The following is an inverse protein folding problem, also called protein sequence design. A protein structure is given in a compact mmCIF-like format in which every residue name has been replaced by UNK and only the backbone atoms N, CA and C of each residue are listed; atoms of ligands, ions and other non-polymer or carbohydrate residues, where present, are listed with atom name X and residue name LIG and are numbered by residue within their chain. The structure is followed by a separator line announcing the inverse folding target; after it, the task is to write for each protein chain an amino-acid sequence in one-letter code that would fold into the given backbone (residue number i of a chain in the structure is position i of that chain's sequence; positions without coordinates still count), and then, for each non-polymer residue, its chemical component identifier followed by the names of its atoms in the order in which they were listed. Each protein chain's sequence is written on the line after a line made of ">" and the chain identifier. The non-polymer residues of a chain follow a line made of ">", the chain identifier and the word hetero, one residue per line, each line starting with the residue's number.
data_IF_568080183288
#
_entry.id   IF_568080183288
#
_cell.length_a   1.000
_cell.length_b   1.000
_cell.length_c   1.000
_cell.angle_alpha   90.00
_cell.angle_beta   90.00
_cell.angle_gamma   90.00
#
_symmetry.space_group_name_H-M   'P 1'
#
loop_
_entity.id
_entity.type
_entity.pdbx_description
1 polymer ?
#
# COMPACT_ATOMS: atom_id res chain seq x y z
N UNK A 1 11.22 2.69 40.88
CA UNK A 1 9.74 1.91 40.89
C UNK A 1 10.07 1.00 40.23
N UNK A 2 9.27 -0.40 40.66
CA UNK A 2 8.51 -1.10 40.16
C UNK A 2 7.66 -1.00 39.69
N UNK A 3 7.50 -2.43 38.51
CA UNK A 3 6.28 -1.40 37.47
C UNK A 3 5.26 -2.66 38.44
N UNK A 4 4.02 -1.64 38.84
CA UNK A 4 3.14 -2.07 39.51
C UNK A 4 2.24 -3.52 38.51
N UNK A 5 2.26 -4.62 39.07
CA UNK A 5 1.89 -5.61 38.49
C UNK A 5 0.44 -5.26 37.91
N UNK A 6 -0.08 -4.93 36.77
CA UNK A 6 -1.71 -5.04 36.20
C UNK A 6 -2.51 -5.91 37.22
N UNK A 7 -3.24 -4.99 37.58
CA UNK A 7 -4.88 -5.76 38.22
C UNK A 7 -5.26 -7.12 37.46
N UNK A 8 -5.54 -8.12 37.96
CA UNK A 8 -5.89 -9.56 37.13
C UNK A 8 -7.90 -9.29 37.00
N UNK A 9 -8.54 -8.09 37.59
CA UNK A 9 -9.47 -7.99 37.74
C UNK A 9 -10.24 -7.33 36.94
N UNK A 10 -9.12 -6.90 35.80
CA UNK A 10 -9.77 -6.36 34.55
C UNK A 10 -9.91 -7.16 33.32
N UNK A 11 -9.67 -8.61 33.38
CA UNK A 11 -9.52 -8.96 32.52
C UNK A 11 -11.50 -9.57 31.96
N UNK A 12 -11.21 -9.43 30.34
CA UNK A 12 -12.28 -9.86 29.59
C UNK A 12 -13.03 -10.80 29.68
N UNK A 13 -14.21 -10.86 30.58
CA UNK A 13 -14.59 -12.63 30.38
C UNK A 13 -15.65 -12.76 29.04
N UNK A 14 -15.42 -13.87 28.38
CA UNK A 14 -16.37 -13.98 26.96
C UNK A 14 -17.42 -15.31 27.95
N UNK A 15 -18.54 -15.34 27.75
CA UNK A 15 -19.64 -16.50 27.99
C UNK A 15 -19.70 -17.69 26.62
N UNK A 16 -19.80 -18.34 27.13
CA UNK A 16 -20.10 -19.19 25.98
C UNK A 16 -21.54 -20.52 26.76
N UNK A 17 -22.44 -21.33 26.09
CA UNK A 17 -23.18 -22.28 26.63
C UNK A 17 -22.38 -23.29 27.38
N UNK A 18 -22.60 -24.18 28.13
CA UNK A 18 -21.89 -25.28 28.72
C UNK A 18 -21.95 -26.76 27.86
N UNK A 19 -22.56 -26.39 26.96
CA UNK A 19 -23.30 -28.05 25.95
C UNK A 19 -21.70 -27.82 25.23
N UNK A 20 -21.66 -26.79 24.12
CA UNK A 20 -20.72 -26.07 23.45
C UNK A 20 -19.26 -26.47 23.73
N UNK A 21 -19.41 -26.00 25.07
CA UNK A 21 -17.97 -26.05 25.93
C UNK A 21 -17.36 -27.50 25.80
N UNK A 22 -18.94 -28.46 26.47
CA UNK A 22 -18.35 -29.59 26.49
C UNK A 22 -18.48 -30.64 25.16
N UNK A 23 -18.84 -30.32 24.37
CA UNK A 23 -18.61 -30.77 23.00
C UNK A 23 -17.45 -30.98 22.10
N UNK A 24 -16.67 -29.49 22.27
CA UNK A 24 -15.38 -28.93 22.14
C UNK A 24 -14.43 -29.76 22.69
N UNK A 25 -14.35 -29.96 24.19
CA UNK A 25 -13.57 -29.98 24.70
C UNK A 25 -13.48 -31.70 24.64
N UNK A 26 -14.10 -32.39 24.47
CA UNK A 26 -14.53 -34.09 24.66
C UNK A 26 -13.61 -34.18 23.16
N UNK A 27 -14.07 -33.47 22.05
CA UNK A 27 -13.12 -33.86 20.78
C UNK A 27 -11.87 -33.54 21.00
N UNK A 28 -11.60 -32.62 22.04
CA UNK A 28 -9.50 -32.20 21.97
C UNK A 28 -9.21 -33.26 22.93
N UNK A 29 -10.00 -33.80 23.72
CA UNK A 29 -9.46 -34.56 24.27
C UNK A 29 -9.61 -36.53 23.92
N UNK A 30 -10.01 -36.41 22.54
CA UNK A 30 -10.25 -37.88 21.78
C UNK A 30 -11.44 -38.03 22.06
N UNK A 31 -12.15 -38.04 22.78
CA UNK A 31 -13.88 -38.52 23.15
C UNK A 31 -14.63 -38.27 22.54
N UNK A 32 -16.15 -38.92 22.03
CA UNK A 32 -17.08 -38.36 21.73
C UNK A 32 -17.90 -38.33 22.46
N UNK A 33 -19.23 -37.25 22.86
CA UNK A 33 -20.20 -36.97 23.91
C UNK A 33 -21.11 -36.89 22.99
N UNK A 34 -22.14 -38.12 23.01
CA UNK A 34 -23.83 -37.80 22.81
C UNK A 34 -24.32 -36.95 23.61
N UNK A 35 -25.30 -35.77 23.35
CA UNK A 35 -26.24 -35.32 24.25
C UNK A 35 -27.64 -35.83 24.14
N UNK A 36 -27.87 -36.38 24.96
CA UNK A 36 -29.49 -36.35 25.08
C UNK A 36 -30.92 -36.07 25.89
N UNK A 37 -32.24 -35.43 25.50
CA UNK A 37 -32.57 -35.06 26.62
C UNK A 37 -32.69 -35.08 28.03
N UNK A 38 -32.01 -36.75 28.27
CA UNK A 38 -32.13 -37.33 29.56
C UNK A 38 -30.92 -37.30 30.14
N UNK A 39 -29.72 -36.71 29.88
CA UNK A 39 -28.22 -36.69 30.10
C UNK A 39 -27.21 -36.62 29.35
N UNK A 40 -25.83 -36.97 29.15
CA UNK A 40 -25.03 -37.29 28.33
C UNK A 40 -24.62 -38.92 28.24
N UNK A 41 -24.41 -39.77 27.58
CA UNK A 41 -23.73 -40.62 27.45
C UNK A 41 -22.41 -40.44 26.36
N UNK A 42 -21.43 -41.17 26.83
CA UNK A 42 -19.99 -41.01 25.87
C UNK A 42 -20.25 -42.25 25.04
N UNK A 43 -19.88 -41.41 23.42
CA UNK A 43 -19.91 -42.68 22.50
C UNK A 43 -18.46 -43.58 22.33
N UNK A 44 -18.70 -44.33 22.92
CA UNK A 44 -17.26 -45.03 22.12
C UNK A 44 -16.28 -44.53 21.62
N UNK A 45 -15.25 -44.35 21.39
CA UNK A 45 -14.64 -43.60 19.65
C UNK A 45 -14.98 -44.69 18.89
N UNK A 46 -15.71 -44.44 17.47
CA UNK A 46 -15.77 -45.34 16.84
C UNK A 46 -14.12 -46.12 16.34
N UNK A 47 -14.17 -47.43 16.44
CA UNK A 47 -12.62 -48.40 16.89
C UNK A 47 -11.91 -47.64 15.24
N UNK A 48 -10.78 -47.16 15.24
CA UNK A 48 -10.14 -46.71 14.43
C UNK A 48 -10.27 -47.72 13.38
N UNK A 49 -11.00 -47.72 12.36
CA UNK A 49 -11.11 -48.35 11.09
C UNK A 49 -10.10 -48.77 10.51
N UNK A 50 -9.42 -50.28 10.08
CA UNK A 50 -7.81 -50.64 10.31
C UNK A 50 -7.50 -50.23 8.82
N UNK A 51 -6.17 -49.52 8.97
CA UNK A 51 -5.88 -48.31 7.91
C UNK A 51 -6.39 -49.36 6.65
N UNK A 52 -7.01 -49.21 5.91
CA UNK A 52 -6.98 -49.59 4.65
C UNK A 52 -5.72 -50.31 3.90
N UNK A 53 -4.90 -51.21 4.12
CA UNK A 53 -4.13 -51.48 3.26
C UNK A 53 -4.19 -50.70 2.09
N UNK A 54 -3.80 -49.88 1.41
CA UNK A 54 -3.60 -49.41 -0.29
C UNK A 54 -3.08 -50.93 -1.07
N UNK A 55 -3.84 -51.09 -2.06
CA UNK A 55 -3.19 -52.27 -3.18
C UNK A 55 -2.20 -51.73 -3.66
N UNK A 56 -1.47 -51.73 -3.33
CA UNK A 56 0.27 -51.59 -3.64
C UNK A 56 0.17 -51.34 -5.50
N UNK A 57 0.88 -49.75 -6.10
CA UNK A 57 1.15 -49.79 -7.38
C UNK A 57 2.81 -50.46 -7.51
N UNK A 58 3.55 -51.38 -7.55
CA UNK A 58 4.26 -51.80 -7.64
C UNK A 58 5.12 -50.68 -9.09
N UNK A 59 6.13 -49.78 -8.30
CA UNK A 59 7.15 -49.49 -9.13
C UNK A 59 8.80 -49.89 -9.03
N UNK A 60 8.84 -50.82 -9.75
CA UNK A 60 10.24 -51.12 -10.08
C UNK A 60 11.37 -49.80 -10.35
N UNK A 61 12.32 -49.95 -9.15
CA UNK A 61 13.47 -48.97 -9.40
C UNK A 61 14.50 -49.69 -8.08
N UNK A 62 15.51 -50.44 -9.25
CA UNK A 62 16.54 -51.02 -8.96
C UNK A 62 17.19 -49.61 -7.80
N UNK A 63 18.35 -50.29 -6.75
CA UNK A 63 18.89 -50.17 -6.21
C UNK A 63 19.98 -49.74 -5.76
N UNK A 64 20.03 -49.32 -4.61
CA UNK A 64 21.58 -49.61 -3.70
C UNK A 64 21.17 -49.41 -2.17
N UNK A 65 21.88 -50.14 -1.47
CA UNK A 65 21.96 -50.91 -0.08
C UNK A 65 22.80 -49.99 0.47
N UNK A 66 22.99 -49.25 1.72
CA UNK A 66 23.28 -49.63 3.19
C UNK A 66 22.65 -48.67 4.50
N UNK A 67 22.30 -50.01 5.48
CA UNK A 67 22.89 -50.15 6.81
C UNK A 67 23.01 -48.47 7.56
N UNK A 68 22.56 -48.30 8.18
CA UNK A 68 21.31 -49.34 9.45
C UNK A 68 21.26 -48.04 10.84
N UNK A 69 20.19 -48.78 10.77
CA UNK A 69 20.03 -47.95 12.36
C UNK A 69 18.72 -47.94 12.97
N UNK A 70 17.57 -49.11 13.06
CA UNK A 70 16.40 -49.07 13.53
C UNK A 70 16.55 -48.98 14.92
N UNK A 71 16.47 -47.36 15.19
CA UNK A 71 15.59 -47.23 16.62
C UNK A 71 14.15 -47.96 16.86
N UNK A 72 14.20 -48.80 17.51
CA UNK A 72 12.92 -49.03 18.34
C UNK A 72 12.16 -48.27 18.38
N UNK A 73 11.12 -47.49 18.09
CA UNK A 73 10.25 -46.26 18.82
C UNK A 73 9.57 -47.71 20.36
N UNK A 74 9.41 -46.96 21.09
CA UNK A 74 9.44 -47.40 22.52
C UNK A 74 7.60 -47.46 22.66
N UNK A 75 6.86 -48.13 22.59
CA UNK A 75 5.43 -48.25 21.97
C UNK A 75 5.03 -47.56 24.04
N UNK A 76 4.83 -46.36 23.68
CA UNK A 76 4.31 -45.51 24.92
C UNK A 76 2.75 -46.64 24.88
N UNK A 77 2.90 -47.19 25.88
CA UNK A 77 1.38 -48.22 26.67
C UNK A 77 0.39 -47.10 26.55
N UNK A 78 -0.87 -46.77 26.16
CA UNK A 78 -1.54 -46.08 25.96
C UNK A 78 -2.47 -45.96 27.66
N UNK A 79 -1.91 -44.82 27.97
CA UNK A 79 -2.50 -44.72 29.50
C UNK A 79 -4.47 -45.59 29.24
N UNK A 80 -4.39 -46.03 30.31
CA UNK A 80 -6.02 -46.87 30.45
C UNK A 80 -7.02 -45.23 30.13
N UNK A 81 -8.10 -45.50 28.78
CA UNK A 81 -8.87 -44.52 28.49
C UNK A 81 -9.95 -44.39 30.32
N UNK A 82 -10.12 -43.36 30.45
CA UNK A 82 -10.69 -42.46 31.68
C UNK A 82 -12.23 -43.38 31.80
N UNK A 83 -12.93 -43.94 32.89
CA UNK A 83 -13.99 -44.22 33.12
C UNK A 83 -15.17 -43.29 32.22
N UNK A 84 -16.18 -44.08 31.52
CA UNK A 84 -17.10 -43.25 31.27
C UNK A 84 -17.52 -42.14 31.96
N UNK A 85 -18.44 -41.18 31.22
CA UNK A 85 -19.11 -39.98 32.24
C UNK A 85 -20.91 -40.51 31.63
N UNK A 86 -21.53 -41.02 33.37
CA UNK A 86 -22.57 -41.45 33.06
C UNK A 86 -23.79 -40.56 34.23
N UNK A 87 -24.05 -39.60 32.85
CA UNK A 87 -24.90 -38.40 33.22
C UNK A 87 -26.50 -38.12 33.57
N UNK A 88 -26.59 -38.30 34.79
CA UNK A 88 -27.78 -38.62 35.47
C UNK A 88 -27.68 -37.01 36.29
N UNK A 89 -26.75 -36.48 36.54
CA UNK A 89 -26.51 -35.34 37.25
C UNK A 89 -27.56 -34.29 36.52
N UNK A 90 -27.59 -33.18 37.37
CA UNK A 90 -28.30 -31.98 36.83
C UNK A 90 -26.38 -31.22 36.12
N UNK A 91 -27.18 -30.13 35.28
CA UNK A 91 -26.53 -28.87 34.16
C UNK A 91 -25.09 -28.61 34.87
N UNK A 92 -25.54 -28.39 36.04
CA UNK A 92 -24.32 -27.60 36.94
C UNK A 92 -23.03 -28.46 37.45
N UNK A 93 -23.71 -29.62 37.94
CA UNK A 93 -23.03 -30.90 38.57
C UNK A 93 -22.45 -31.83 37.88
N UNK A 94 -23.00 -31.75 36.83
CA UNK A 94 -22.34 -32.23 34.84
C UNK A 94 -21.08 -31.45 34.57
N UNK A 95 -20.95 -30.34 35.23
CA UNK A 95 -20.14 -29.18 34.62
C UNK A 95 -18.85 -28.82 35.36
N UNK A 96 -19.23 -28.98 36.80
CA UNK A 96 -17.99 -29.41 37.97
C UNK A 96 -17.28 -30.40 37.85
N UNK A 97 -18.39 -31.83 37.79
CA UNK A 97 -17.57 -32.91 36.95
C UNK A 97 -16.72 -33.08 35.85
N UNK A 98 -16.95 -32.28 34.42
CA UNK A 98 -16.34 -32.31 33.51
C UNK A 98 -14.93 -31.22 33.95
N UNK A 99 -15.01 -30.07 34.23
CA UNK A 99 -14.07 -29.04 34.67
C UNK A 99 -13.00 -29.58 36.15
N UNK A 100 -13.54 -30.40 36.67
CA UNK A 100 -12.82 -31.17 37.30
C UNK A 100 -11.89 -32.06 36.60
N UNK A 101 -12.10 -33.33 35.72
CA UNK A 101 -11.84 -33.76 35.06
C UNK A 101 -10.74 -33.53 33.88
N UNK A 102 -10.93 -32.28 33.62
CA UNK A 102 -10.51 -31.58 32.61
C UNK A 102 -9.42 -30.84 33.43
N UNK A 103 -9.04 -30.56 34.74
CA UNK A 103 -8.00 -30.14 35.37
C UNK A 103 -6.89 -30.96 35.76
N UNK A 104 -7.59 -32.64 35.56
CA UNK A 104 -6.32 -33.59 35.79
C UNK A 104 -5.55 -34.38 34.57
N UNK A 105 -5.98 -33.60 33.83
CA UNK A 105 -5.19 -33.77 32.14
C UNK A 105 -4.71 -32.94 32.03
N UNK A 106 -3.37 -32.99 30.93
CA UNK A 106 -2.65 -32.29 30.29
C UNK A 106 -3.65 -30.79 29.62
N UNK A 107 -2.80 -29.98 29.81
CA UNK A 107 -3.83 -28.76 28.80
C UNK A 107 -4.17 -28.95 27.87
N UNK A 108 -5.76 -28.69 27.70
CA UNK A 108 -5.94 -28.86 25.99
C UNK A 108 -5.82 -27.97 25.26
N UNK A 109 -5.51 -28.53 23.83
CA UNK A 109 -4.42 -28.02 23.11
C UNK A 109 -5.89 -27.02 21.86
N UNK A 110 -6.34 -26.35 21.66
CA UNK A 110 -6.93 -25.84 21.14
C UNK A 110 -6.54 -24.56 19.63
N UNK A 111 -7.14 -24.34 19.00
CA UNK A 111 -7.08 -22.82 17.54
C UNK A 111 -8.42 -22.60 17.12
N UNK A 112 -7.94 -21.36 16.74
CA UNK A 112 -9.52 -20.82 15.88
C UNK A 112 -9.82 -21.65 14.78
N UNK A 113 -10.87 -21.79 15.06
CA UNK A 113 -11.38 -22.85 13.96
C UNK A 113 -11.38 -22.42 12.45
N UNK A 114 -10.92 -20.48 12.16
CA UNK A 114 -10.98 -20.73 11.01
C UNK A 114 -9.78 -19.87 10.95
N UNK A 115 -8.98 -20.13 11.26
CA UNK A 115 -7.39 -19.34 11.05
C UNK A 115 -6.54 -20.13 9.90
N UNK A 116 -5.75 -19.51 8.98
CA UNK A 116 -5.18 -19.85 8.09
C UNK A 116 -4.24 -21.19 8.50
N UNK A 117 -4.01 -22.88 7.88
CA UNK A 117 -3.16 -23.67 8.43
C UNK A 117 -2.00 -23.45 7.50
N UNK A 118 -1.76 -23.33 6.37
CA UNK A 118 -0.92 -23.28 5.31
C UNK A 118 -0.96 -21.49 4.85
N UNK A 119 0.48 -21.36 3.79
CA UNK A 119 0.39 -19.70 3.73
C UNK A 119 -0.12 -18.87 2.31
N UNK A 120 -0.37 -20.26 1.86
CA UNK A 120 -1.46 -20.71 0.48
C UNK A 120 -2.71 -19.85 1.34
N UNK A 121 -3.46 -20.37 2.12
CA UNK A 121 -4.40 -19.61 2.44
C UNK A 121 -4.42 -18.50 2.41
N UNK A 122 -3.77 -17.73 3.18
CA UNK A 122 -3.47 -16.12 3.13
C UNK A 122 -3.63 -15.55 1.98
N UNK A 123 -3.51 -16.24 0.69
CA UNK A 123 -3.20 -15.66 -0.61
C UNK A 123 -4.45 -15.28 -1.21
N UNK A 124 -6.15 -15.40 -0.85
CA UNK A 124 -6.95 -15.21 -1.90
C UNK A 124 -7.31 -13.50 -0.79
N UNK A 125 -7.30 -13.65 0.05
CA UNK A 125 -7.88 -12.91 0.87
C UNK A 125 -6.60 -11.15 1.06
N UNK A 126 -5.39 -11.67 0.54
CA UNK A 126 -4.34 -10.70 0.43
C UNK A 126 -4.88 -9.91 -1.02
N UNK A 127 -4.40 -10.77 -1.89
CA UNK A 127 -4.70 -11.04 -3.16
C UNK A 127 -5.29 -10.02 -3.64
N UNK A 128 -7.09 -10.26 -3.52
CA UNK A 128 -8.12 -9.83 -4.23
C UNK A 128 -8.07 -8.32 -3.95
N UNK A 129 -7.36 -7.18 -3.10
CA UNK A 129 -7.41 -5.88 -2.80
C UNK A 129 -6.53 -5.27 -4.04
N UNK A 130 -5.54 -6.08 -4.71
CA UNK A 130 -4.53 -5.84 -5.60
C UNK A 130 -5.10 -5.69 -7.12
N UNK A 131 -4.37 -4.55 -7.93
CA UNK A 131 -4.53 -4.49 -9.75
C UNK A 131 -2.84 -4.29 -9.66
N UNK A 132 -2.84 -5.09 -10.93
CA UNK A 132 -1.03 -5.08 -11.42
C UNK A 132 -0.89 -5.33 -12.64
N UNK A 133 -1.17 -4.15 -13.78
CA UNK A 133 -1.30 -4.09 -14.88
C UNK A 133 -0.28 -4.82 -15.46
N UNK A 134 0.10 -5.93 -16.35
CA UNK A 134 0.68 -6.52 -17.36
C UNK A 134 1.81 -7.50 -16.29
N UNK A 135 1.40 -7.49 -14.93
CA UNK A 135 2.46 -8.13 -14.12
C UNK A 135 1.37 -8.94 -13.42
N UNK A 136 1.78 -10.07 -11.78
CA UNK A 136 1.84 -10.82 -11.01
C UNK A 136 1.86 -10.47 -9.66
N UNK A 137 1.36 -10.93 -8.64
CA UNK A 137 1.67 -10.95 -7.61
C UNK A 137 1.90 -12.26 -6.74
N UNK A 138 2.87 -12.59 -5.84
CA UNK A 138 3.02 -13.85 -5.15
C UNK A 138 3.17 -13.52 -3.67
N UNK A 139 3.20 -14.27 -2.76
CA UNK A 139 3.79 -14.43 -1.64
C UNK A 139 5.21 -15.17 -1.79
N UNK A 140 5.93 -14.22 -0.89
CA UNK A 140 7.66 -14.63 -0.80
C UNK A 140 8.24 -14.84 0.33
N UNK A 141 8.69 -15.79 0.85
CA UNK A 141 9.49 -15.73 1.68
C UNK A 141 8.54 -15.69 3.40
N UNK A 142 7.63 -16.64 2.64
CA UNK A 142 6.29 -16.14 4.19
C UNK A 142 6.63 -17.44 5.54
N UNK A 143 6.52 -17.26 6.29
CA UNK A 143 6.38 -18.01 7.53
C UNK A 143 5.27 -17.80 8.03
N UNK A 144 4.45 -18.96 8.84
CA UNK A 144 3.70 -18.96 9.67
C UNK A 144 4.36 -19.36 10.67
N UNK A 145 4.28 -18.94 12.36
CA UNK A 145 4.39 -19.50 13.70
C UNK A 145 3.28 -19.17 14.79
N UNK A 146 3.22 -20.39 14.85
CA UNK A 146 2.39 -20.40 16.01
C UNK A 146 3.06 -20.07 16.97
N UNK A 147 2.26 -18.74 17.99
CA UNK A 147 2.11 -18.07 19.30
C UNK A 147 1.35 -18.71 20.21
N UNK A 148 1.58 -19.11 21.56
CA UNK A 148 0.71 -19.54 22.31
C UNK A 148 -0.22 -18.48 23.23
N UNK A 149 -1.79 -18.83 23.30
CA UNK A 149 -2.24 -18.02 24.37
C UNK A 149 -2.64 -19.11 25.29
N UNK A 150 -2.91 -18.23 26.52
CA UNK A 150 -3.45 -19.06 27.95
C UNK A 150 -5.14 -18.47 27.67
N UNK A 151 -5.75 -19.49 27.66
CA UNK A 151 -7.65 -19.75 27.86
C UNK A 151 -7.66 -20.15 29.50
N UNK A 152 -7.91 -19.95 30.43
CA UNK A 152 -8.82 -19.62 31.69
C UNK A 152 -10.29 -20.28 31.31
N UNK A 153 -10.36 -21.19 31.99
CA UNK A 153 -12.35 -21.52 31.86
C UNK A 153 -12.62 -21.32 33.59
N UNK A 154 -13.92 -21.13 33.65
CA UNK A 154 -14.64 -20.39 35.44
C UNK A 154 -16.03 -21.31 34.70
N UNK A 155 -16.35 -21.96 36.22
CA UNK A 155 -18.16 -21.68 35.77
C UNK A 155 -18.62 -20.41 35.67
N UNK A 156 -19.57 -20.38 35.38
CA UNK A 156 -20.85 -18.79 35.32
C UNK A 156 -22.22 -19.07 35.55
N UNK A 157 -22.76 -18.00 35.81
CA UNK A 157 -24.02 -18.42 36.31
C UNK A 157 -24.93 -19.29 35.47
N UNK A 158 -25.69 -19.91 36.08
CA UNK A 158 -26.42 -21.27 35.24
C UNK A 158 -25.98 -21.85 34.24
N UNK A 159 -26.44 -22.33 33.12
CA UNK A 159 -26.06 -22.88 32.16
C UNK A 159 -24.90 -22.24 30.75
N UNK A 160 -23.73 -21.49 31.59
CA UNK A 160 -22.86 -20.96 31.47
C UNK A 160 -21.37 -21.33 31.71
N UNK A 161 -20.08 -21.28 31.06
CA UNK A 161 -19.07 -20.89 31.18
C UNK A 161 -18.42 -19.64 30.91
N UNK A 162 -17.68 -19.24 31.73
CA UNK A 162 -16.76 -17.91 31.33
C UNK A 162 -14.96 -18.51 30.80
N UNK A 163 -14.78 -17.46 30.07
CA UNK A 163 -13.30 -17.44 29.29
C UNK A 163 -13.36 -16.34 29.30
N UNK A 164 -11.39 -16.54 29.79
CA UNK A 164 -10.74 -15.39 30.03
C UNK A 164 -9.54 -15.07 29.06
N UNK A 165 -8.94 -14.61 28.40
CA UNK A 165 -7.38 -15.04 27.39
C UNK A 165 -6.37 -14.09 27.52
N UNK A 166 -5.36 -14.58 28.24
CA UNK A 166 -4.09 -14.18 28.33
C UNK A 166 -2.80 -14.55 27.55
N UNK A 167 -2.02 -13.50 27.14
CA UNK A 167 -0.90 -13.86 26.54
C UNK A 167 0.60 -14.99 27.86
N UNK A 168 1.30 -15.16 27.29
CA UNK A 168 2.30 -16.30 28.22
C UNK A 168 2.97 -15.25 28.95
N UNK A 169 2.81 -14.17 29.10
CA UNK A 169 3.08 -13.12 30.61
C UNK A 169 2.53 -13.25 31.35
N UNK A 170 1.31 -13.82 31.14
CA UNK A 170 -0.30 -13.13 31.77
C UNK A 170 -0.73 -12.27 31.84
N UNK A 171 -0.57 -11.22 30.32
CA UNK A 171 -1.34 -10.20 30.29
C UNK A 171 -2.86 -10.28 29.70
N UNK A 172 -4.12 -9.70 30.24
CA UNK A 172 -5.38 -10.35 29.78
C UNK A 172 -5.36 -9.36 27.99
N UNK A 173 -5.69 -10.17 27.27
CA UNK A 173 -6.21 -9.96 26.17
C UNK A 173 -7.63 -8.94 25.94
N UNK A 174 -7.64 -7.75 25.26
CA UNK A 174 -8.33 -6.89 25.00
C UNK A 174 -9.75 -7.52 24.54
N UNK A 175 -10.81 -7.03 24.21
CA UNK A 175 -12.18 -7.62 23.78
C UNK A 175 -12.14 -7.69 22.12
N UNK A 176 -11.42 -6.44 21.88
CA UNK A 176 -10.94 -6.24 20.30
C UNK A 176 -9.95 -7.14 20.04
N UNK A 177 -8.75 -7.82 20.41
CA UNK A 177 -8.26 -8.97 20.12
C UNK A 177 -8.18 -10.18 19.80
N UNK A 178 -9.90 -10.94 21.05
CA UNK A 178 -9.95 -12.06 21.43
C UNK A 178 -10.84 -12.08 19.95
N UNK A 179 -11.58 -10.61 19.21
CA UNK A 179 -12.30 -11.58 18.50
C UNK A 179 -12.06 -11.15 16.80
N UNK A 180 -10.86 -10.16 16.73
CA UNK A 180 -9.77 -10.54 16.05
C UNK A 180 -8.89 -11.93 15.66
N UNK A 181 -8.71 -12.10 16.98
CA UNK A 181 -7.96 -13.53 16.59
C UNK A 181 -9.12 -14.51 16.62
N UNK A 182 -10.20 -14.72 16.73
CA UNK A 182 -11.23 -15.95 16.88
C UNK A 182 -11.32 -16.97 17.75
N UNK A 183 -11.34 -16.13 18.70
CA UNK A 183 -11.09 -16.91 20.03
C UNK A 183 -12.23 -17.09 20.71
N UNK A 184 -13.52 -16.83 20.21
CA UNK A 184 -14.95 -17.21 20.80
C UNK A 184 -14.96 -18.72 20.21
N UNK A 185 -14.35 -18.79 18.29
CA UNK A 185 -14.47 -20.59 18.24
C UNK A 185 -13.72 -21.10 17.89
N UNK A 186 -13.20 -21.68 18.62
CA UNK A 186 -12.03 -22.50 18.77
C UNK A 186 -12.42 -24.29 18.53
N UNK A 187 -11.60 -24.72 17.80
CA UNK A 187 -11.42 -26.50 16.96
C UNK A 187 -10.27 -27.07 18.13
N UNK A 188 -10.54 -28.06 18.28
CA UNK A 188 -8.76 -28.73 18.28
C UNK A 188 -7.81 -28.50 17.53
N UNK A 189 -6.58 -28.69 18.18
CA UNK A 189 -5.35 -28.67 17.10
C UNK A 189 -5.05 -29.91 17.37
N UNK A 190 -4.49 -30.25 16.27
CA UNK A 190 -3.51 -31.61 15.97
C UNK A 190 -2.29 -30.94 15.90
N UNK A 191 -2.07 -29.93 16.16
CA UNK A 191 -0.47 -30.23 16.31
C UNK A 191 0.29 -30.39 17.60
N UNK A 192 0.71 -31.87 17.02
CA UNK A 192 0.95 -32.37 18.45
C UNK A 192 2.81 -31.99 18.46
N UNK A 193 2.94 -31.43 17.72
CA UNK A 193 4.76 -31.33 17.65
C UNK A 193 5.68 -30.28 18.81
N UNK A 194 4.69 -29.58 18.75
CA UNK A 194 5.52 -28.25 20.13
C UNK A 194 6.25 -28.76 21.16
N UNK A 195 7.27 -28.41 21.62
CA UNK A 195 7.86 -29.09 22.82
C UNK A 195 6.62 -28.16 23.69
N UNK A 196 5.40 -28.76 24.57
CA UNK A 196 4.96 -27.99 25.54
C UNK A 196 5.42 -27.68 26.68
N UNK A 197 6.62 -28.22 26.89
CA UNK A 197 7.29 -28.03 28.53
C UNK A 197 7.98 -26.73 28.47
N UNK A 198 8.55 -25.83 27.38
CA UNK A 198 9.71 -24.75 27.88
C UNK A 198 8.94 -23.34 27.64
N UNK A 199 7.68 -22.64 27.56
CA UNK A 199 6.96 -21.32 27.73
C UNK A 199 6.09 -21.51 28.02
N UNK A 200 5.19 -22.43 28.09
CA UNK A 200 3.58 -21.78 28.65
C UNK A 200 2.97 -22.70 29.60
N UNK A 201 4.12 -23.95 30.11
CA UNK A 201 3.60 -24.70 31.41
C UNK A 201 3.52 -23.57 32.95
N UNK A 202 4.57 -23.18 32.93
CA UNK A 202 4.93 -21.67 34.02
C UNK A 202 4.12 -20.75 33.98
N UNK A 203 3.72 -20.70 32.63
CA UNK A 203 2.90 -19.43 32.61
C UNK A 203 1.34 -19.60 33.17
N UNK A 204 1.05 -20.48 32.53
CA UNK A 204 -0.42 -21.47 32.56
C UNK A 204 -0.75 -21.64 34.30
N UNK A 205 0.16 -22.00 34.96
CA UNK A 205 0.15 -22.41 36.39
C UNK A 205 -0.08 -20.84 37.78
N UNK A 206 0.45 -20.23 36.84
CA UNK A 206 0.71 -18.81 37.60
C UNK A 206 -0.37 -18.71 37.47
N UNK A 207 -0.77 -17.93 36.39
CA UNK A 207 -2.48 -17.08 35.89
C UNK A 207 -3.53 -18.29 36.36
N UNK A 208 -3.15 -19.72 36.37
CA UNK A 208 -4.78 -20.43 36.74
C UNK A 208 -4.92 -20.38 38.32
N UNK A 209 -3.80 -20.79 39.01
CA UNK A 209 -3.69 -20.39 40.33
C UNK A 209 -3.76 -19.26 40.89
N UNK A 210 -3.51 -17.86 40.20
CA UNK A 210 -4.04 -16.68 40.86
C UNK A 210 -5.08 -16.10 40.54
N UNK A 211 -6.51 -16.81 39.36
CA UNK A 211 -7.56 -16.25 38.67
C UNK A 211 -8.91 -17.61 39.77
N UNK A 212 -7.99 -18.43 40.37
CA UNK A 212 -9.05 -19.72 40.66
C UNK A 212 -9.84 -20.63 39.45
N UNK A 213 -8.66 -20.44 38.40
CA UNK A 213 -8.96 -21.35 37.18
C UNK A 213 -9.50 -22.48 37.73
N UNK A 214 -10.28 -23.07 36.84
CA UNK A 214 -10.83 -24.58 36.99
C UNK A 214 -9.95 -25.47 35.64
N UNK A 215 -9.94 -25.01 34.57
CA UNK A 215 -9.31 -25.10 33.42
C UNK A 215 -8.68 -24.46 32.38
N UNK A 216 -7.94 -24.73 32.17
CA UNK A 216 -6.52 -24.31 31.63
C UNK A 216 -6.18 -24.78 30.29
N UNK A 217 -6.31 -23.95 29.35
CA UNK A 217 -6.19 -24.83 27.66
C UNK A 217 -4.89 -23.54 27.08
N UNK A 218 -4.50 -24.18 26.42
CA UNK A 218 -3.49 -23.16 25.26
C UNK A 218 -3.80 -23.25 24.03
N UNK A 219 -4.32 -22.04 23.57
CA UNK A 219 -4.78 -21.97 21.69
C UNK A 219 -3.71 -21.29 21.11
N UNK A 220 -3.40 -21.79 20.11
CA UNK A 220 -2.38 -21.65 19.30
C UNK A 220 -3.17 -20.42 18.19
N UNK A 221 -2.59 -20.28 17.98
CA UNK A 221 -2.93 -18.47 17.39
C UNK A 221 -1.92 -18.84 16.02
N UNK A 222 -1.98 -18.41 14.96
CA UNK A 222 -0.78 -18.25 13.72
C UNK A 222 -0.38 -16.83 14.18
N UNK A 223 0.84 -16.66 14.44
CA UNK A 223 1.55 -15.23 13.51
C UNK A 223 2.11 -14.95 11.82
N UNK A 224 1.84 -14.80 10.92
CA UNK A 224 2.30 -14.54 9.91
C UNK A 224 3.43 -13.44 9.68
N UNK A 225 4.48 -13.50 8.99
CA UNK A 225 5.32 -13.02 8.46
C UNK A 225 6.16 -13.32 6.89
N UNK A 226 5.62 -11.86 6.13
CA UNK A 226 5.49 -12.23 4.73
C UNK A 226 6.15 -11.24 3.80
N UNK A 227 6.40 -11.31 2.69
CA UNK A 227 6.59 -10.14 1.66
C UNK A 227 6.09 -10.80 0.52
N UNK A 228 4.37 -9.54 0.10
CA UNK A 228 4.29 -9.72 -1.42
C UNK A 228 4.84 -9.03 -2.08
N UNK A 229 5.36 -9.86 -3.09
CA UNK A 229 5.89 -9.72 -4.40
C UNK A 229 5.58 -9.06 -5.00
N UNK A 230 5.37 -8.22 -5.86
CA UNK A 230 4.82 -7.26 -7.25
C UNK A 230 5.94 -8.18 -8.12
N UNK A 231 5.65 -7.94 -9.81
CA UNK A 231 6.16 -8.67 -10.63
C UNK A 231 5.71 -7.90 -11.79
N UNK A 232 6.36 -6.93 -12.91
CA UNK A 232 5.88 -6.44 -13.75
C UNK A 232 7.24 -6.53 -15.08
N UNK A 233 7.39 -7.55 -16.16
CA UNK A 233 8.19 -7.88 -16.44
C UNK A 233 9.37 -8.11 -16.22
N UNK A 234 11.07 -7.80 -15.97
CA UNK A 234 11.44 -7.84 -15.41
C UNK A 234 11.90 -7.16 -13.94
N UNK A 235 11.59 -6.17 -13.94
CA UNK A 235 11.46 -5.32 -12.47
C UNK A 235 10.10 -6.31 -11.29
N UNK A 236 10.81 -5.95 -10.09
CA UNK A 236 9.50 -6.63 -8.84
C UNK A 236 10.16 -5.22 -7.65
N UNK A 237 9.00 -5.65 -6.75
CA UNK A 237 8.78 -4.70 -5.84
C UNK A 237 8.08 -5.51 -4.50
N UNK A 238 8.59 -5.43 -3.17
CA UNK A 238 8.47 -6.34 -2.03
C UNK A 238 7.33 -5.18 -1.23
N UNK A 239 6.36 -5.61 -1.12
CA UNK A 239 5.61 -4.97 0.46
C UNK A 239 5.66 -6.12 1.83
N UNK A 240 6.61 -5.38 2.95
CA UNK A 240 6.10 -6.58 3.94
C UNK A 240 5.26 -7.03 4.97
N UNK A 241 4.91 -7.55 5.06
CA UNK A 241 3.65 -7.90 5.67
C UNK A 241 3.64 -9.09 6.78
N UNK A 242 3.31 -8.27 7.88
CA UNK A 242 3.13 -8.84 9.44
C UNK A 242 2.22 -8.74 10.29
N UNK A 243 1.76 -9.84 10.92
CA UNK A 243 0.39 -9.79 11.77
C UNK A 243 -0.11 -11.41 11.96
N UNK A 244 -1.23 -11.26 12.78
CA UNK A 244 -1.88 -12.39 12.79
C UNK A 244 -2.74 -12.70 11.58
N UNK A 245 -2.49 -14.63 11.59
CA UNK A 245 -2.78 -14.70 10.05
C UNK A 245 -4.11 -14.67 9.71
N UNK A 246 -5.53 -14.74 10.69
CA UNK A 246 -6.47 -14.97 10.65
C UNK A 246 -7.38 -13.25 10.00
N UNK A 247 -6.61 -12.07 10.55
CA UNK A 247 -6.87 -10.81 10.74
C UNK A 247 -5.57 -10.63 9.67
N UNK A 248 -4.89 -10.92 9.16
CA UNK A 248 -3.86 -10.44 8.20
C UNK A 248 -4.60 -9.82 6.96
N UNK A 249 -4.71 -8.36 6.86
CA UNK A 249 -5.34 -7.65 5.64
C UNK A 249 -4.21 -7.21 4.83
N UNK A 250 -4.50 -6.53 3.30
CA UNK A 250 -3.72 -6.28 2.45
C UNK A 250 -3.18 -4.42 2.89
N UNK A 251 -1.94 -4.37 2.57
CA UNK A 251 -1.78 -3.10 3.11
C UNK A 251 -1.58 -1.86 2.01
N UNK A 252 -1.38 -1.14 1.89
CA UNK A 252 -1.31 -0.11 0.70
C UNK A 252 0.19 -0.33 0.43
N UNK A 253 0.41 -0.50 -0.77
CA UNK A 253 1.83 -0.13 -0.81
C UNK A 253 2.28 1.25 -1.29
N UNK A 254 3.90 1.78 -1.49
CA UNK A 254 3.72 2.89 -1.27
C UNK A 254 4.91 2.92 -2.29
N UNK A 255 4.09 3.14 -3.52
CA UNK A 255 5.34 3.71 -4.89
C UNK A 255 6.84 3.96 -4.37
N UNK A 256 7.16 3.42 -4.69
CA UNK A 256 9.22 3.70 -4.96
C UNK A 256 9.26 4.69 -5.51
N UNK A 257 8.60 5.53 -6.48
CA UNK A 257 8.83 6.80 -7.40
C UNK A 257 8.10 8.02 -6.54
N UNK A 258 6.88 7.58 -6.57
CA UNK A 258 6.10 9.06 -5.82
C UNK A 258 5.62 9.19 -4.59
N UNK A 259 6.05 7.82 -3.58
CA UNK A 259 5.42 8.08 -2.30
C UNK A 259 4.12 7.56 -1.89
N UNK A 260 3.29 7.66 -3.39
CA UNK A 260 1.91 7.78 -3.10
C UNK A 260 1.38 6.06 -2.65
N UNK A 261 0.86 5.72 -1.55
CA UNK A 261 0.34 4.87 -1.53
C UNK A 261 -1.13 4.08 -2.50
N UNK A 262 -0.81 2.91 -2.66
CA UNK A 262 -1.91 2.49 -3.82
C UNK A 262 -1.90 1.15 -3.61
N UNK A 263 -2.88 0.26 -4.21
CA UNK A 263 -3.34 -0.80 -4.86
C UNK A 263 -3.67 -1.37 -5.84
N UNK A 264 -2.83 -0.62 -6.78
CA UNK A 264 -3.11 -0.28 -8.47
C UNK A 264 -1.85 0.02 -8.47
N UNK A 265 -1.04 -1.24 -9.76
CA UNK A 265 0.41 -1.00 -9.58
C UNK A 265 0.91 -1.10 -11.09
N UNK A 266 1.78 -0.79 -11.61
CA UNK A 266 1.93 -0.53 -13.73
C UNK A 266 3.50 -0.54 -13.06
N UNK A 267 3.84 -1.07 -15.03
CA UNK A 267 5.25 -0.04 -14.82
C UNK A 267 5.53 0.57 -15.96
N UNK A 268 6.41 1.51 -16.35
CA UNK A 268 6.23 2.53 -16.90
C UNK A 268 7.73 1.95 -18.24
N UNK A 269 7.33 2.36 -19.60
CA UNK A 269 7.88 1.66 -20.80
C UNK A 269 9.94 1.13 -20.05
N UNK A 270 10.13 2.23 -18.95
CA UNK A 270 11.79 1.25 -18.70
C UNK A 270 11.70 0.49 -17.86
N UNK A 271 10.43 -0.11 -17.09
CA UNK A 271 10.14 -0.84 -16.53
C UNK A 271 10.07 -0.72 -14.97
N UNK A 272 10.42 0.71 -14.92
CA UNK A 272 10.01 1.43 -13.46
C UNK A 272 8.83 0.78 -12.73
N UNK A 273 8.31 -0.03 -11.94
CA UNK A 273 7.14 0.05 -11.03
C UNK A 273 6.58 1.38 -10.41
N UNK A 274 5.75 1.75 -11.05
CA UNK A 274 4.94 2.75 -10.38
C UNK A 274 3.48 2.89 -9.59
N UNK A 275 2.54 3.79 -9.23
CA UNK A 275 0.94 3.40 -9.07
C UNK A 275 0.43 4.17 -10.16
N UNK A 276 -0.55 2.93 -10.76
CA UNK A 276 -1.01 3.69 -12.02
C UNK A 276 -1.94 4.53 -12.02
N UNK A 277 -2.44 5.37 -10.95
CA UNK A 277 -2.81 6.64 -11.25
C UNK A 277 -1.92 7.77 -11.86
N UNK A 278 -0.80 7.71 -11.22
CA UNK A 278 0.17 8.38 -11.30
C UNK A 278 0.59 8.47 -12.84
N UNK A 279 0.19 7.04 -13.56
CA UNK A 279 0.33 7.67 -15.07
C UNK A 279 -0.21 8.11 -16.00
N UNK A 280 0.47 9.04 -16.82
CA UNK A 280 0.18 9.87 -17.81
C UNK A 280 0.38 8.82 -19.09
N UNK A 281 -0.48 9.39 -20.27
CA UNK A 281 -0.19 8.59 -21.64
C UNK A 281 -0.04 10.08 -22.62
N UNK A 282 1.09 10.22 -22.98
CA UNK A 282 1.37 11.15 -24.24
C UNK A 282 0.54 10.70 -25.54
N UNK A 283 -0.22 12.37 -26.09
CA UNK A 283 -1.23 11.94 -26.72
C UNK A 283 -0.33 12.21 -28.16
N UNK A 284 1.19 12.37 -28.10
CA UNK A 284 1.77 12.87 -29.61
C UNK A 284 2.05 11.38 -29.41
N UNK A 285 3.42 11.33 -28.62
CA UNK A 285 3.87 9.74 -28.62
C UNK A 285 3.41 8.40 -28.27
N UNK A 286 2.12 8.40 -27.54
CA UNK A 286 1.61 7.31 -27.40
C UNK A 286 2.92 6.54 -25.88
N UNK A 287 3.59 7.19 -25.78
CA UNK A 287 4.26 6.89 -24.68
C UNK A 287 3.67 7.03 -22.82
N UNK A 288 3.89 6.18 -22.11
CA UNK A 288 3.48 5.93 -20.70
C UNK A 288 4.76 6.74 -20.01
N UNK A 289 4.25 7.88 -19.44
CA UNK A 289 4.99 8.74 -18.23
C UNK A 289 4.57 9.01 -16.79
N UNK A 290 5.12 8.97 -15.84
CA UNK A 290 4.38 10.05 -14.77
C UNK A 290 4.09 11.27 -15.36
N UNK A 291 2.45 11.77 -15.03
CA UNK A 291 1.62 12.37 -15.19
C UNK A 291 2.37 13.99 -14.78
N UNK A 292 3.14 13.73 -13.60
CA UNK A 292 3.85 15.14 -13.22
C UNK A 292 4.90 15.32 -14.34
N UNK A 293 5.40 14.56 -15.11
CA UNK A 293 6.80 14.87 -16.16
C UNK A 293 5.71 14.85 -17.40
N UNK A 294 4.23 15.27 -17.74
CA UNK A 294 3.47 15.75 -18.58
C UNK A 294 3.00 17.28 -18.92
N UNK A 295 3.15 17.93 -19.69
CA UNK A 295 2.08 19.05 -19.70
C UNK A 295 1.00 18.99 -20.53
N UNK A 296 0.29 20.01 -20.63
CA UNK A 296 -1.27 20.72 -21.34
C UNK A 296 -0.53 21.71 -22.47
N UNK A 297 -0.43 21.15 -23.57
CA UNK A 297 -0.20 21.62 -24.54
C UNK A 297 -1.66 22.92 -24.52
N UNK A 298 -1.00 24.51 -24.68
CA UNK A 298 -1.53 25.69 -24.49
C UNK A 298 -2.06 26.21 -26.04
N UNK A 299 -1.83 25.39 -27.23
CA UNK A 299 -2.72 25.50 -28.44
C UNK A 299 -3.42 24.23 -28.62
N UNK A 300 -3.59 23.30 -28.56
CA UNK A 300 -4.42 22.04 -29.15
C UNK A 300 -4.58 21.48 -28.00
N UNK A 301 -4.11 22.05 -26.61
CA UNK A 301 -5.02 21.25 -25.60
C UNK A 301 -4.94 19.74 -24.79
N UNK A 302 -3.63 19.10 -25.91
CA UNK A 302 -3.41 18.17 -25.77
C UNK A 302 -2.48 17.54 -24.57
N UNK A 303 -2.44 16.72 -23.69
CA UNK A 303 -1.41 16.18 -22.56
C UNK A 303 -0.41 15.75 -23.25
N UNK A 304 0.60 16.47 -23.00
CA UNK A 304 2.01 15.52 -24.03
C UNK A 304 3.16 15.56 -23.21
N UNK A 305 4.43 15.00 -23.20
CA UNK A 305 5.55 14.71 -21.91
C UNK A 305 5.84 16.38 -22.43
N UNK A 306 6.28 16.46 -21.03
CA UNK A 306 7.00 17.85 -21.28
C UNK A 306 7.88 18.36 -21.60
N UNK A 307 8.86 17.34 -22.03
CA UNK A 307 10.28 17.77 -23.36
C UNK A 307 9.88 18.16 -24.81
N UNK A 308 8.60 17.77 -24.38
CA UNK A 308 8.31 18.37 -26.15
C UNK A 308 7.42 19.41 -26.02
N UNK A 309 7.22 19.72 -24.95
CA UNK A 309 6.77 21.81 -24.87
C UNK A 309 8.15 22.20 -24.33
N UNK A 310 7.94 23.51 -25.14
CA UNK A 310 8.55 24.94 -25.15
C UNK A 310 7.55 25.94 -24.15
N UNK A 311 8.03 26.50 -23.11
CA UNK A 311 7.19 27.78 -22.25
C UNK A 311 7.08 29.24 -23.69
N UNK A 312 5.86 29.66 -23.78
CA UNK A 312 5.57 30.41 -24.81
C UNK A 312 5.90 31.99 -24.10
N UNK A 313 7.42 32.67 -24.49
CA UNK A 313 7.74 33.85 -23.62
C UNK A 313 6.52 34.73 -23.58
N UNK A 314 5.79 34.77 -24.12
CA UNK A 314 4.49 35.72 -24.59
C UNK A 314 3.45 35.40 -23.12
N UNK A 315 2.80 34.16 -22.90
CA UNK A 315 2.17 33.84 -22.39
C UNK A 315 2.33 32.86 -21.30
N UNK A 316 3.58 32.84 -20.87
CA UNK A 316 4.09 31.58 -20.15
C UNK A 316 3.93 30.07 -19.85
N UNK A 317 3.06 29.51 -21.03
CA UNK A 317 1.89 28.67 -20.99
C UNK A 317 3.09 27.89 -21.63
N UNK A 318 2.93 26.28 -21.34
CA UNK A 318 3.38 25.39 -22.29
C UNK A 318 3.00 25.13 -23.75
N UNK A 319 3.38 24.97 -24.61
CA UNK A 319 3.00 24.86 -25.81
C UNK A 319 4.20 23.59 -26.69
N UNK A 320 3.55 22.90 -27.11
CA UNK A 320 4.15 22.18 -28.32
C UNK A 320 5.39 22.48 -29.49
N UNK A 321 6.55 22.31 -29.17
CA UNK A 321 7.45 22.67 -30.19
C UNK A 321 6.87 23.43 -31.58
N UNK A 322 6.16 22.40 -32.07
CA UNK A 322 5.32 22.85 -33.77
C UNK A 322 4.04 23.87 -33.66
N UNK A 323 3.81 23.79 -32.22
CA UNK A 323 2.42 25.11 -32.57
C UNK A 323 3.60 26.27 -32.31
N UNK A 324 4.47 26.74 -32.22
CA UNK A 324 5.48 28.21 -32.19
C UNK A 324 5.53 28.27 -34.10
N UNK A 325 5.20 29.63 -33.61
CA UNK A 325 5.31 30.48 -35.14
C UNK A 325 6.12 31.54 -34.63
N UNK A 326 7.12 32.61 -35.66
CA UNK A 326 7.22 34.36 -35.91
C UNK A 326 6.24 34.91 -35.68
N UNK A 327 6.54 35.77 -34.77
CA UNK A 327 6.17 37.22 -34.27
C UNK A 327 6.52 38.16 -36.08
N UNK A 328 5.50 38.12 -36.33
CA UNK A 328 5.77 39.62 -37.52
C UNK A 328 6.07 40.56 -36.73
N UNK A 329 5.49 40.71 -35.84
CA UNK A 329 6.44 42.59 -34.93
C UNK A 329 7.31 42.03 -34.28
N UNK A 330 7.84 41.30 -33.72
CA UNK A 330 8.94 41.25 -32.72
C UNK A 330 9.84 40.17 -33.08
N UNK A 331 9.46 39.64 -34.00
CA UNK A 331 10.47 38.04 -34.66
C UNK A 331 10.66 36.59 -34.10
N UNK A 332 10.14 36.93 -32.33
CA UNK A 332 10.02 36.19 -31.14
C UNK A 332 9.52 34.85 -31.88
N UNK A 333 9.45 33.25 -31.40
CA UNK A 333 9.20 32.09 -31.76
C UNK A 333 8.00 32.34 -30.51
N UNK A 334 6.78 32.37 -30.87
CA UNK A 334 5.59 32.32 -30.09
C UNK A 334 4.75 31.36 -30.18
N UNK A 335 3.92 30.72 -29.17
CA UNK A 335 2.61 30.51 -29.29
C UNK A 335 1.41 30.80 -30.21
N UNK A 336 0.86 29.61 -31.09
CA UNK A 336 0.09 30.27 -32.35
C UNK A 336 -0.83 30.48 -31.51
N UNK A 337 -1.27 30.63 -30.38
CA UNK A 337 -2.59 31.01 -29.78
C UNK A 337 -2.58 32.39 -29.50
N UNK A 338 -1.53 32.78 -29.13
CA UNK A 338 -1.26 34.20 -29.28
C UNK A 338 -0.77 35.13 -30.22
N UNK A 339 -0.95 34.48 -31.14
CA UNK A 339 -1.02 35.37 -32.33
C UNK A 339 -2.68 35.77 -32.98
N UNK A 340 -2.52 36.91 -33.51
CA UNK A 340 -3.66 37.55 -34.03
C UNK A 340 -3.20 38.28 -35.20
N UNK A 341 -3.61 37.88 -36.69
CA UNK A 341 -2.94 38.45 -37.46
C UNK A 341 -1.36 38.65 -37.61
N UNK A 342 -0.52 37.44 -37.28
CA UNK A 342 0.67 37.28 -36.94
C UNK A 342 1.47 38.33 -36.08
N UNK A 343 0.96 38.61 -35.39
CA UNK A 343 1.64 39.54 -34.48
C UNK A 343 0.88 38.88 -32.97
N UNK A 344 1.97 38.82 -32.13
CA UNK A 344 1.87 38.30 -30.97
C UNK A 344 0.91 39.55 -29.85
N UNK A 345 0.70 38.95 -28.94
CA UNK A 345 -0.51 40.19 -27.72
C UNK A 345 0.45 41.15 -27.21
N UNK A 346 1.77 40.68 -26.94
CA UNK A 346 2.69 41.71 -26.33
C UNK A 346 2.83 42.59 -27.33
N UNK A 347 3.29 42.42 -28.39
CA UNK A 347 3.49 43.25 -29.87
C UNK A 347 2.01 44.46 -29.83
N UNK A 348 0.60 43.66 -29.33
CA UNK A 348 -0.75 44.20 -29.90
C UNK A 348 -0.59 45.04 -28.94
N UNK A 349 -0.35 44.80 -27.70
CA UNK A 349 -1.06 45.05 -26.08
C UNK A 349 0.36 46.15 -25.82
N UNK A 350 1.29 46.77 -26.62
CA UNK A 350 1.99 47.78 -25.90
C UNK A 350 1.38 48.79 -24.87
N UNK A 351 2.71 49.28 -23.59
CA UNK A 351 1.71 50.14 -23.13
C UNK A 351 2.75 51.45 -23.15
N UNK A 352 2.13 52.56 -22.72
CA UNK A 352 3.13 53.56 -23.00
C UNK A 352 4.02 53.90 -21.74
N UNK A 353 4.98 54.10 -21.89
CA UNK A 353 6.20 54.31 -21.04
C UNK A 353 6.86 55.87 -21.10
N UNK A 354 7.64 56.18 -19.64
CA UNK A 354 8.03 57.35 -20.42
C UNK A 354 9.58 57.34 -20.33
N UNK A 355 10.30 58.07 -20.91
CA UNK A 355 11.92 58.29 -21.08
C UNK A 355 12.92 57.71 -19.59
N UNK A 356 11.88 57.86 -18.55
CA UNK A 356 12.89 57.64 -17.16
C UNK A 356 12.28 55.94 -16.91
N UNK A 357 11.86 55.48 -18.30
CA UNK A 357 11.59 53.86 -17.96
C UNK A 357 12.72 53.28 -17.56
N UNK A 358 13.50 51.91 -16.76
CA UNK A 358 14.93 51.97 -16.97
C UNK A 358 15.18 51.26 -18.38
N UNK A 359 14.41 50.57 -18.70
CA UNK A 359 14.62 50.01 -20.41
C UNK A 359 14.87 51.11 -21.31
N UNK A 360 13.89 51.78 -21.12
CA UNK A 360 13.90 52.89 -22.24
C UNK A 360 15.27 53.71 -22.27
N UNK A 361 15.70 54.06 -21.04
CA UNK A 361 16.38 55.19 -20.19
C UNK A 361 18.40 54.47 -20.82
N UNK A 362 18.04 52.92 -20.58
CA UNK A 362 19.41 52.03 -20.93
C UNK A 362 19.57 52.05 -22.58
N UNK A 363 18.63 51.81 -22.96
CA UNK A 363 18.61 51.83 -24.75
C UNK A 363 18.92 53.47 -25.21
N UNK A 364 18.24 54.35 -24.65
CA UNK A 364 18.66 55.61 -25.23
C UNK A 364 20.20 55.52 -24.83
N UNK A 365 20.69 55.66 -23.96
CA UNK A 365 21.63 55.70 -23.57
C UNK A 365 22.88 55.15 -24.27
N UNK A 366 22.49 54.26 -24.87
CA UNK A 366 23.41 53.17 -25.55
C UNK A 366 23.10 52.90 -27.32
N UNK A 367 21.92 53.99 -27.43
CA UNK A 367 21.88 54.23 -28.62
C UNK A 367 21.41 55.74 -29.00
N UNK A 368 22.49 56.57 -29.26
CA UNK A 368 21.63 58.30 -28.57
C UNK A 368 21.27 58.89 -29.78
N UNK A 369 20.71 58.33 -30.88
CA UNK A 369 20.51 58.17 -32.53
C UNK A 369 18.77 58.17 -31.72
N UNK A 370 18.18 57.13 -31.12
CA UNK A 370 16.82 56.99 -30.90
C UNK A 370 15.70 57.70 -30.12
N UNK A 371 16.91 59.30 -29.67
CA UNK A 371 16.34 60.26 -28.73
C UNK A 371 15.11 61.15 -29.84
N UNK A 372 15.44 60.95 -31.08
CA UNK A 372 14.57 61.66 -32.14
C UNK A 372 13.40 60.63 -32.28
N UNK A 373 13.01 59.81 -31.63
CA UNK A 373 11.66 58.89 -31.53
C UNK A 373 11.36 59.32 -30.10
N UNK A 374 10.00 59.61 -30.26
CA UNK A 374 9.09 59.98 -28.83
C UNK A 374 8.02 59.14 -28.78
N UNK A 375 6.87 59.36 -27.61
CA UNK A 375 6.02 58.61 -27.39
C UNK A 375 6.00 57.07 -27.46
N UNK A 376 7.18 56.91 -26.43
CA UNK A 376 7.55 54.99 -26.16
C UNK A 376 6.34 54.77 -25.81
N UNK A 377 6.11 53.37 -26.47
CA UNK A 377 5.53 52.37 -25.73
C UNK A 377 6.59 51.16 -25.62
N UNK A 378 5.85 49.80 -24.71
CA UNK A 378 7.26 48.84 -24.21
C UNK A 378 6.07 47.87 -23.83
N UNK A 379 6.47 46.57 -23.94
CA UNK A 379 6.03 45.28 -24.13
C UNK A 379 6.89 44.40 -23.78
N UNK A 380 7.18 43.59 -21.96
CA UNK A 380 8.17 42.72 -22.04
C UNK A 380 7.45 41.50 -22.20
N UNK A 381 8.46 40.61 -22.66
CA UNK A 381 8.32 38.75 -22.56
C UNK A 381 9.35 38.46 -21.78
N UNK A 382 8.89 36.96 -21.31
CA UNK A 382 10.12 36.11 -20.64
C UNK A 382 11.36 36.48 -21.05
N UNK A 383 11.82 36.97 -22.48
CA UNK A 383 13.36 37.03 -23.13
C UNK A 383 14.02 38.30 -23.45
N UNK A 384 12.99 38.81 -24.21
CA UNK A 384 13.16 40.29 -24.91
C UNK A 384 11.85 41.60 -24.31
N UNK A 385 12.17 42.65 -24.67
CA UNK A 385 11.64 44.07 -24.35
C UNK A 385 11.46 44.47 -25.89
N UNK A 386 10.46 44.76 -26.11
CA UNK A 386 9.50 45.03 -27.22
C UNK A 386 9.37 46.51 -27.16
N UNK A 387 9.86 47.74 -27.96
CA UNK A 387 9.72 48.67 -27.56
C UNK A 387 9.62 49.66 -29.00
N UNK A 388 8.38 50.33 -29.05
CA UNK A 388 8.10 51.59 -29.92
C UNK A 388 8.31 52.74 -29.62
N UNK A 389 8.95 53.18 -30.46
CA UNK A 389 9.09 54.94 -30.89
C UNK A 389 8.35 55.27 -31.75
N UNK A 390 7.34 56.46 -32.03
CA UNK A 390 6.69 57.08 -33.16
C UNK A 390 7.17 58.53 -33.41
N UNK A 391 7.07 59.06 -34.55
CA UNK A 391 7.16 60.33 -35.06
C UNK A 391 6.39 60.87 -36.04
N UNK A 392 6.07 62.04 -36.81
CA UNK A 392 5.44 62.32 -37.33
C UNK A 392 4.78 61.16 -38.62
N UNK A 393 6.19 60.98 -38.90
CA UNK A 393 5.86 60.08 -40.52
C UNK A 393 6.10 58.72 -40.17
N UNK A 394 6.09 58.10 -39.13
CA UNK A 394 6.32 56.67 -38.69
C UNK A 394 6.89 56.29 -37.56
N UNK A 395 7.10 54.71 -37.42
CA UNK A 395 7.21 54.01 -36.51
C UNK A 395 8.06 53.51 -36.19
N UNK A 396 8.96 53.28 -35.41
CA UNK A 396 10.08 52.40 -34.74
C UNK A 396 9.61 51.21 -34.09
N UNK A 397 9.74 49.64 -34.29
CA UNK A 397 9.64 49.11 -33.14
C UNK A 397 11.43 48.42 -33.22
N UNK A 398 11.61 47.95 -31.96
CA UNK A 398 13.10 47.07 -31.53
C UNK A 398 12.50 45.97 -30.93
N UNK A 399 13.20 45.13 -30.89
CA UNK A 399 12.95 43.94 -29.98
C UNK A 399 14.66 43.78 -29.61
N UNK A 400 14.64 43.83 -28.41
CA UNK A 400 15.76 44.07 -26.93
C UNK A 400 16.36 42.40 -26.38
N UNK A 401 17.22 42.01 -26.20
CA UNK A 401 17.18 41.17 -25.40
C UNK A 401 17.37 41.49 -24.04
N UNK A 402 16.33 41.07 -23.15
CA UNK A 402 16.75 41.84 -21.50
C UNK A 402 17.89 41.59 -20.92
N UNK A 403 18.70 40.17 -20.68
CA UNK A 403 19.92 40.41 -20.38
C UNK A 403 20.91 40.59 -20.71
N UNK A 404 20.81 40.96 -22.07
CA UNK A 404 21.99 41.67 -23.18
C UNK A 404 21.80 43.19 -23.14
N UNK A 405 20.47 43.54 -23.36
CA UNK A 405 20.02 45.40 -24.37
C UNK A 405 20.36 45.21 -25.21
N UNK A 406 21.18 44.59 -25.91
CA UNK A 406 21.35 43.90 -27.61
C UNK A 406 19.73 44.15 -28.18
N UNK A 407 19.75 45.34 -29.39
CA UNK A 407 18.92 44.53 -30.16
C UNK A 407 18.79 43.75 -31.29
N UNK A 408 18.60 42.90 -30.95
CA UNK A 408 18.06 41.41 -31.77
C UNK A 408 17.32 41.75 -33.09
N UNK A 409 16.00 42.61 -32.73
CA UNK A 409 15.23 42.68 -34.46
C UNK A 409 15.19 44.46 -34.56
N UNK A 410 14.80 45.23 -35.90
CA UNK A 410 14.77 46.49 -35.76
C UNK A 410 13.58 46.66 -37.03
N UNK A 411 12.56 47.19 -36.40
CA UNK A 411 11.13 47.11 -38.41
C UNK A 411 10.84 48.80 -37.86
N UNK A 412 10.71 49.10 -39.24
CA UNK A 412 10.14 50.21 -39.14
C UNK A 412 8.56 50.28 -40.42
N UNK A 413 7.76 50.87 -39.90
CA UNK A 413 6.51 51.32 -40.72
C UNK A 413 6.89 52.99 -40.89
N UNK A 414 6.77 53.43 -42.33
CA UNK A 414 6.46 55.08 -43.20
C UNK A 414 5.48 54.95 -43.52
N UNK A 415 5.14 56.35 -42.62
CA UNK A 415 3.59 56.83 -42.97
C UNK A 415 2.39 56.11 -42.07
N UNK A 416 0.93 56.74 -41.94
CA UNK A 416 -0.18 55.82 -40.93
C UNK A 416 -0.24 54.72 -41.23
N UNK A 417 -0.37 54.25 -42.49
CA UNK A 417 -0.93 53.10 -43.07
C UNK A 417 0.10 51.85 -43.70
N UNK A 418 1.74 52.56 -43.60
CA UNK A 418 2.44 51.91 -43.58
C UNK A 418 2.71 50.31 -43.27
N UNK A 419 3.32 49.38 -44.05
CA UNK A 419 3.66 48.12 -43.78
C UNK A 419 5.00 47.91 -42.78
N UNK A 420 4.68 47.17 -41.34
CA UNK A 420 6.06 47.11 -40.31
C UNK A 420 7.25 46.51 -41.51
N UNK A 421 8.23 47.00 -41.29
CA UNK A 421 9.31 46.22 -42.42
C UNK A 421 10.65 46.61 -41.59
N UNK A 422 10.70 44.70 -41.86
CA UNK A 422 12.13 44.57 -41.01
C UNK A 422 13.26 45.36 -41.44
N UNK A 423 14.51 46.12 -40.57
CA UNK A 423 15.54 46.97 -40.89
C UNK A 423 16.57 46.49 -41.79
N UNK A 424 17.51 46.36 -42.86
CA UNK A 424 18.31 45.44 -42.86
C UNK A 424 19.42 46.07 -42.17
N UNK A 425 20.59 45.31 -42.01
CA UNK A 425 21.63 46.00 -41.11
C UNK A 425 22.58 47.11 -41.74
N UNK A 426 22.15 47.41 -42.63
CA UNK A 426 22.79 49.03 -43.07
C UNK A 426 22.15 50.01 -42.67
N UNK A 427 20.62 49.66 -42.30
CA UNK A 427 19.80 50.29 -41.89
C UNK A 427 19.66 50.40 -40.44
N UNK A 428 19.95 49.46 -40.10
CA UNK A 428 19.75 49.67 -38.34
C UNK A 428 21.14 49.68 -38.36
N UNK A 429 22.33 49.77 -38.61
CA UNK A 429 23.64 50.75 -38.35
C UNK A 429 23.35 51.91 -38.47
N UNK A 430 22.88 52.87 -39.76
CA UNK A 430 22.04 53.95 -39.38
C UNK A 430 21.19 54.74 -38.43
N UNK A 431 20.21 53.67 -37.59
CA UNK A 431 19.44 54.05 -37.06
C UNK A 431 19.67 54.11 -35.38
N UNK A 432 20.76 53.09 -35.65
CA UNK A 432 21.15 52.63 -33.90
C UNK A 432 22.36 53.53 -33.63
N UNK A 433 23.43 53.71 -34.63
CA UNK A 433 24.98 54.34 -34.18
C UNK A 433 24.25 55.41 -34.96
#
# INVERSE_FOLDING_TARGET
>A
MKPSDPQPDAAVWTTQDWRAFAAQTADAIGGALECREDGYSEIAAPAAAPAADGAGHKSEARGRRRFGGAKQNEVVLAEEPPAPFACGAPPAAFLEMLLGSLAAHAPIQLRPADQPEAVHDLSPGLFAAYQVDGGAMHLAGCRLTDRPLVRVTRPAAGDQVEHAFFLPDGQPLAEAQIAELGLDRLAPSSSASYPHETVAAPALERIATRLGARVVAVVWVKHAECRLRFEIGDAWHDLPLAGWARSLGPAPVACPVTGRETFHLTALEDGTIVAAEEVGVCQQTRKRELARDMARCSVTGQTVLAELCDECPVSGLPTLATEFDECSGCGERVSRATLLRGECAACRNLLKVSDIDEVIAELLGRYPKLRRWGRWRAAQTGEVAIVEGRRLLGRLRLTVGIDTGDVRRAAIARGPWGQVRALTDAERGEQLG
#
